data_IF_138366931169
#
_entry.id   IF_138366931169
#
_cell.length_a   1.000
_cell.length_b   1.000
_cell.length_c   1.000
_cell.angle_alpha   90.00
_cell.angle_beta   90.00
_cell.angle_gamma   90.00
#
_symmetry.space_group_name_H-M   'P 1'
#
loop_
_entity.id
_entity.type
_entity.pdbx_description
1 polymer ?
#
# COMPACT_ATOMS: atom_id res chain seq x y z
N UNK A 1 12.74 -2.28 -2.57
CA UNK A 1 12.53 -2.35 -1.09
C UNK A 1 11.19 -2.90 -0.80
N UNK A 2 10.95 -3.95 0.05
CA UNK A 2 9.56 -4.63 0.24
C UNK A 2 8.93 -3.84 0.88
N UNK A 3 7.21 -4.24 1.03
CA UNK A 3 6.41 -3.73 1.74
C UNK A 3 6.85 -3.14 3.48
N UNK A 4 6.89 -1.99 3.99
CA UNK A 4 6.53 -2.09 5.22
C UNK A 4 5.35 -2.80 6.04
N UNK A 5 5.66 -4.35 6.67
CA UNK A 5 4.86 -5.19 7.64
C UNK A 5 3.73 -4.11 8.47
N UNK A 6 2.44 -4.58 8.62
CA UNK A 6 2.05 -3.76 9.19
C UNK A 6 2.09 -3.20 10.71
N UNK A 7 2.46 -4.28 11.41
CA UNK A 7 2.84 -3.88 12.61
C UNK A 7 4.01 -2.89 12.92
N UNK A 8 5.04 -2.63 11.85
CA UNK A 8 5.84 -1.69 11.55
C UNK A 8 5.29 -0.23 11.45
N UNK A 9 4.29 -0.46 10.75
CA UNK A 9 3.73 1.35 10.26
C UNK A 9 2.19 1.53 12.16
N UNK A 10 1.95 0.80 12.51
CA UNK A 10 1.31 0.49 13.89
C UNK A 10 1.93 1.55 14.90
N UNK A 11 3.51 0.46 15.12
CA UNK A 11 4.51 1.12 15.98
C UNK A 11 5.03 2.34 15.40
N UNK A 12 5.19 3.05 14.03
CA UNK A 12 5.58 4.31 13.79
C UNK A 12 4.37 5.11 14.04
N UNK A 13 2.86 4.61 13.71
CA UNK A 13 1.95 5.56 14.08
C UNK A 13 2.07 5.88 15.51
N UNK A 14 2.30 4.88 16.30
CA UNK A 14 1.86 4.87 17.60
C UNK A 14 2.78 6.26 18.02
N UNK A 15 4.09 6.14 17.91
CA UNK A 15 5.50 7.18 17.82
C UNK A 15 4.70 8.54 17.27
N UNK A 16 4.63 8.36 16.43
CA UNK A 16 3.18 10.08 15.94
C UNK A 16 2.65 10.54 16.77
N UNK A 17 1.87 9.86 17.25
CA UNK A 17 0.58 10.14 18.21
C UNK A 17 1.06 10.66 19.48
N UNK A 18 2.13 9.98 19.85
CA UNK A 18 2.69 10.21 21.37
C UNK A 18 3.86 11.46 21.05
N UNK A 19 3.75 12.45 19.72
CA UNK A 19 4.30 13.54 19.00
C UNK A 19 5.98 13.45 19.21
N UNK A 20 6.32 12.62 18.92
CA UNK A 20 7.78 12.10 18.47
C UNK A 20 7.69 12.64 17.14
N UNK A 21 9.16 13.22 16.60
CA UNK A 21 9.10 13.89 15.02
C UNK A 21 9.70 12.85 14.13
N UNK A 22 9.16 13.13 13.25
CA UNK A 22 9.37 11.79 11.83
C UNK A 22 10.65 11.66 11.51
N UNK A 23 11.50 12.06 11.91
CA UNK A 23 12.77 12.47 11.59
C UNK A 23 13.86 11.07 13.02
N UNK A 24 13.16 10.93 14.22
CA UNK A 24 13.36 10.24 15.19
C UNK A 24 12.62 9.01 14.91
N UNK A 25 11.18 8.90 14.28
CA UNK A 25 10.46 8.00 14.15
C UNK A 25 11.57 6.94 13.21
N UNK A 26 11.48 8.01 12.19
CA UNK A 26 12.35 7.10 11.07
C UNK A 26 14.29 6.61 11.17
N UNK A 27 14.34 7.05 12.48
CA UNK A 27 16.00 6.57 12.75
C UNK A 27 15.24 5.06 13.78
N UNK A 28 14.41 5.31 14.80
CA UNK A 28 14.26 3.97 15.18
C UNK A 28 13.51 2.88 14.56
N UNK A 29 12.91 3.30 13.88
CA UNK A 29 11.93 1.84 12.80
C UNK A 29 12.94 1.72 11.75
N UNK A 30 14.26 1.90 11.49
CA UNK A 30 15.30 2.01 10.41
C UNK A 30 15.33 1.81 8.76
N UNK A 31 13.91 2.96 9.51
CA UNK A 31 13.18 3.26 7.38
C UNK A 31 13.72 4.69 6.97
N UNK A 32 13.62 5.11 5.72
CA UNK A 32 13.91 6.28 5.29
C UNK A 32 12.84 7.04 5.73
N UNK A 33 13.24 8.49 5.49
CA UNK A 33 12.21 9.27 6.26
C UNK A 33 10.84 9.55 5.15
N UNK A 34 11.28 9.34 3.39
CA UNK A 34 10.17 9.63 2.81
C UNK A 34 9.01 8.34 3.28
N UNK A 35 9.29 7.26 3.44
CA UNK A 35 8.60 6.32 3.76
C UNK A 35 7.62 6.60 4.91
N UNK A 36 8.24 7.10 6.29
CA UNK A 36 7.39 7.47 7.63
C UNK A 36 6.54 8.26 6.88
N UNK A 37 7.03 9.17 5.60
CA UNK A 37 6.08 10.32 5.98
C UNK A 37 4.87 10.35 5.14
N UNK A 38 4.82 9.44 3.93
CA UNK A 38 4.00 8.57 3.75
C UNK A 38 3.04 7.79 4.05
N UNK A 39 3.78 6.97 5.50
CA UNK A 39 2.70 6.19 5.83
C UNK A 39 1.84 7.40 7.02
N UNK A 40 2.28 8.16 7.70
CA UNK A 40 1.59 9.54 8.27
C UNK A 40 1.26 10.36 7.55
N UNK A 41 1.28 10.67 6.37
CA UNK A 41 0.08 11.30 5.69
C UNK A 41 -1.17 10.24 5.31
N UNK A 42 -0.63 9.16 4.57
CA UNK A 42 -1.69 7.98 4.98
C UNK A 42 -2.73 8.46 5.95
N UNK A 43 -2.17 8.05 7.09
CA UNK A 43 -2.45 7.80 8.41
C UNK A 43 -3.73 9.23 9.13
N UNK A 44 -2.35 10.44 8.42
CA UNK A 44 -3.56 11.46 8.89
C UNK A 44 -4.70 12.25 8.02
N UNK A 45 -4.69 11.35 6.52
CA UNK A 45 -5.62 12.39 5.91
C UNK A 45 -6.74 11.48 5.51
N UNK A 46 -6.21 9.89 5.75
CA UNK A 46 -7.22 9.17 4.64
C UNK A 46 -7.77 8.31 5.96
N UNK A 47 -7.25 8.11 7.18
CA UNK A 47 -7.17 7.22 8.84
C UNK A 47 -6.38 5.98 8.40
N UNK A 48 -5.91 5.54 7.45
CA UNK A 48 -5.31 4.34 6.66
C UNK A 48 -4.08 3.88 7.82
N UNK A 49 -4.14 2.98 7.95
CA UNK A 49 -3.09 1.92 8.08
C UNK A 49 -2.11 1.05 7.07
N UNK A 50 -3.17 0.52 6.51
CA UNK A 50 -2.66 -0.59 5.05
C UNK A 50 -1.92 -0.35 4.12
N UNK A 51 -1.70 -1.37 3.27
CA UNK A 51 -1.40 -0.74 2.07
C UNK A 51 -2.80 -0.59 0.43
N UNK A 52 -2.15 0.64 0.18
CA UNK A 52 -3.14 0.27 -0.75
C UNK A 52 -3.64 -1.02 -1.50
N UNK A 53 -4.70 -1.95 -1.90
CA UNK A 53 -4.52 -2.58 -3.06
C UNK A 53 -4.01 -2.46 -4.28
N UNK A 54 -3.23 -3.25 -4.77
CA UNK A 54 -2.24 -2.92 -5.94
C UNK A 54 -3.84 -3.46 -7.27
N UNK A 55 -3.88 -1.98 -7.96
CA UNK A 55 -5.13 -2.28 -8.82
C UNK A 55 -3.60 -2.89 -10.22
N UNK A 56 -4.09 -4.09 -10.64
CA UNK A 56 -3.54 -4.51 -11.92
C UNK A 56 -3.61 -4.25 -12.77
N UNK A 57 -2.88 -3.76 -14.13
CA UNK A 57 -3.44 -3.20 -15.16
C UNK A 57 -4.81 -3.93 -15.74
N UNK A 58 -5.97 -3.87 -16.60
CA UNK A 58 -6.81 -3.65 -16.72
C UNK A 58 -7.00 -4.86 -17.85
N UNK A 59 -7.52 -6.06 -18.21
CA UNK A 59 -7.56 -7.01 -18.81
C UNK A 59 -8.28 -6.33 -20.70
N UNK A 60 -7.12 -6.34 -21.16
CA UNK A 60 -7.71 -6.36 -22.67
C UNK A 60 -9.12 -6.58 -23.19
N UNK A 61 -9.22 -7.57 -22.86
CA UNK A 61 -10.88 -8.65 -22.93
C UNK A 61 -11.51 -8.06 -21.70
N UNK A 62 -12.85 -8.39 -22.22
CA UNK A 62 -14.70 -8.18 -21.29
C UNK A 62 -14.50 -10.22 -20.95
N UNK A 63 -15.19 -10.25 -19.93
CA UNK A 63 -15.26 -11.79 -19.95
C UNK A 63 -15.94 -12.59 -21.13
N UNK A 64 -17.20 -11.44 -21.70
CA UNK A 64 -17.95 -11.77 -22.73
C UNK A 64 -17.35 -12.04 -23.89
N UNK A 65 -16.13 -11.27 -24.13
CA UNK A 65 -15.04 -11.69 -25.03
C UNK A 65 -14.19 -12.36 -25.04
N UNK A 66 -13.38 -13.17 -23.73
CA UNK A 66 -13.27 -14.30 -23.82
C UNK A 66 -13.99 -15.29 -24.06
N UNK A 67 -15.22 -15.34 -23.66
CA UNK A 67 -16.52 -16.47 -24.01
C UNK A 67 -16.36 -16.55 -25.32
N UNK A 68 -16.20 -15.91 -26.21
CA UNK A 68 -16.40 -15.53 -27.14
C UNK A 68 -15.10 -16.21 -28.20
N UNK A 69 -14.23 -15.84 -27.69
CA UNK A 69 -12.82 -16.49 -28.35
C UNK A 69 -12.73 -18.07 -27.92
N UNK A 70 -13.26 -18.19 -26.67
CA UNK A 70 -13.17 -19.45 -26.15
C UNK A 70 -14.17 -20.31 -27.47
N UNK A 71 -15.27 -20.25 -27.71
CA UNK A 71 -15.96 -21.12 -28.41
C UNK A 71 -15.47 -20.97 -29.62
N UNK A 72 -14.85 -19.73 -30.32
CA UNK A 72 -14.06 -19.76 -31.67
C UNK A 72 -13.73 -20.74 -32.17
N UNK A 73 -12.42 -21.20 -30.72
CA UNK A 73 -11.25 -22.01 -30.97
C UNK A 73 -11.58 -23.46 -30.54
N UNK A 74 -12.43 -23.66 -30.19
CA UNK A 74 -13.01 -24.80 -29.95
C UNK A 74 -13.39 -25.54 -31.05
N UNK A 75 -13.45 -24.87 -32.63
CA UNK A 75 -14.33 -25.61 -33.57
C UNK A 75 -13.32 -26.15 -34.85
#
# INVERSE_FOLDING_TARGET
>A
MPSVPEEDRLRMIHLFQEGIRQRDIAKAAGRPLCTVNRILEAFRDEGRIENLPRERRPRATTSEQDMLIVAAAAV
#
